data_IF_795047455621
#
_entry.id   IF_795047455621
#
_cell.length_a   1.000
_cell.length_b   1.000
_cell.length_c   1.000
_cell.angle_alpha   90.00
_cell.angle_beta   90.00
_cell.angle_gamma   90.00
#
_symmetry.space_group_name_H-M   'P 1'
#
loop_
_entity.id
_entity.type
_entity.pdbx_description
1 polymer ?
#
# COMPACT_ATOMS: atom_id res chain seq x y z
N UNK A 1 17.71 2.86 -11.70
CA UNK A 1 16.69 4.17 -11.46
C UNK A 1 15.45 3.65 -12.91
N UNK A 2 14.32 4.15 -12.44
CA UNK A 2 13.48 3.34 -14.02
C UNK A 2 13.06 5.32 -13.28
N UNK A 3 12.64 5.84 -14.66
CA UNK A 3 12.15 6.85 -14.10
C UNK A 3 10.94 6.58 -15.83
N UNK A 4 10.00 8.08 -15.85
CA UNK A 4 8.87 7.85 -16.54
C UNK A 4 9.07 9.27 -17.00
N UNK A 5 8.78 9.97 -18.17
CA UNK A 5 8.54 11.10 -18.48
C UNK A 5 7.18 11.64 -19.78
N UNK A 6 7.26 12.36 -19.91
CA UNK A 6 5.95 13.11 -21.08
C UNK A 6 6.11 14.85 -21.17
N UNK A 7 6.08 14.66 -22.63
CA UNK A 7 6.47 15.85 -23.16
C UNK A 7 5.09 16.99 -22.75
N UNK A 8 5.61 18.13 -22.05
CA UNK A 8 4.17 18.83 -22.11
C UNK A 8 3.08 18.64 -20.37
N UNK A 9 3.56 17.56 -20.04
CA UNK A 9 2.78 17.32 -18.90
C UNK A 9 3.21 18.08 -17.52
N UNK A 10 2.09 18.25 -16.66
CA UNK A 10 2.12 18.75 -15.15
C UNK A 10 3.05 18.30 -14.49
N UNK A 11 3.15 16.60 -13.65
CA UNK A 11 3.78 16.23 -12.99
C UNK A 11 3.46 14.43 -13.48
N UNK A 12 4.41 13.73 -13.25
CA UNK A 12 4.65 12.29 -13.38
C UNK A 12 4.88 11.98 -11.89
N UNK A 13 4.38 10.70 -11.40
CA UNK A 13 4.51 10.08 -9.91
C UNK A 13 4.28 8.80 -10.34
N UNK A 14 5.61 8.25 -10.33
CA UNK A 14 6.12 7.12 -10.49
C UNK A 14 5.48 6.03 -8.55
N UNK A 15 5.05 5.29 -8.68
CA UNK A 15 4.30 4.17 -8.09
C UNK A 15 4.70 3.14 -7.35
N UNK A 16 4.94 2.27 -8.33
CA UNK A 16 5.02 1.25 -8.47
C UNK A 16 5.58 0.63 -9.44
N UNK A 17 6.99 -0.43 -9.31
CA UNK A 17 7.35 -1.04 -10.76
C UNK A 17 6.82 -2.85 -10.41
N UNK A 18 6.27 -3.38 -11.48
CA UNK A 18 6.32 -5.10 -11.38
C UNK A 18 7.12 -5.53 -12.09
N UNK A 19 7.67 -6.16 -12.42
CA UNK A 19 9.07 -6.61 -12.94
C UNK A 19 8.02 -8.30 -13.37
N UNK A 20 7.58 -8.34 -14.62
CA UNK A 20 7.44 -9.82 -14.95
C UNK A 20 8.10 -9.80 -16.55
N UNK A 21 9.39 -10.48 -16.33
CA UNK A 21 10.60 -10.71 -17.21
C UNK A 21 9.53 -11.40 -18.37
N UNK A 22 9.86 -11.29 -19.90
CA UNK A 22 10.01 -10.06 -20.63
C UNK A 22 9.66 -8.39 -20.16
N UNK A 23 8.84 -8.31 -19.62
CA UNK A 23 7.76 -7.02 -19.21
C UNK A 23 8.24 -6.63 -18.15
N UNK A 24 7.81 -5.05 -18.02
CA UNK A 24 7.63 -4.32 -16.72
C UNK A 24 6.44 -3.98 -16.91
N UNK A 25 5.57 -3.69 -15.78
CA UNK A 25 4.40 -3.11 -15.76
C UNK A 25 4.84 -1.56 -14.37
N UNK A 26 4.11 -0.68 -14.87
CA UNK A 26 4.61 0.44 -14.27
C UNK A 26 3.83 1.10 -14.20
N UNK A 27 3.33 1.64 -12.75
CA UNK A 27 1.99 2.26 -12.35
C UNK A 27 2.49 3.70 -11.67
N UNK A 28 1.63 4.84 -12.52
CA UNK A 28 2.07 5.92 -12.38
C UNK A 28 0.94 6.97 -12.34
N UNK A 29 0.92 7.84 -11.72
CA UNK A 29 0.52 8.91 -11.67
C UNK A 29 0.96 9.98 -12.60
N UNK A 30 0.07 10.42 -13.70
CA UNK A 30 -0.31 11.47 -14.54
C UNK A 30 -0.96 12.94 -14.68
N UNK A 31 -0.31 13.98 -13.78
CA UNK A 31 -1.56 15.12 -13.41
C UNK A 31 -1.33 16.29 -14.57
N UNK A 32 -2.32 16.74 -14.44
CA UNK A 32 -2.28 18.30 -14.69
C UNK A 32 -1.39 19.39 -14.05
N UNK A 33 -1.55 20.67 -14.52
CA UNK A 33 -1.00 21.66 -13.99
C UNK A 33 -1.85 22.41 -12.63
N UNK A 34 -3.26 21.78 -12.59
CA UNK A 34 -4.59 21.82 -11.73
C UNK A 34 -4.42 20.56 -10.69
N UNK A 35 -3.99 19.61 -11.25
CA UNK A 35 -3.62 18.51 -10.23
C UNK A 35 -4.44 17.21 -11.01
N UNK A 36 -5.11 17.12 -11.85
CA UNK A 36 -6.20 16.50 -12.05
C UNK A 36 -5.41 15.72 -12.97
N UNK A 37 -6.09 14.15 -12.92
CA UNK A 37 -5.34 13.12 -14.15
C UNK A 37 -5.82 13.29 -14.81
N UNK A 38 -4.46 12.85 -16.08
CA UNK A 38 -5.08 12.85 -17.38
C UNK A 38 -5.53 11.44 -17.74
N UNK A 39 -6.21 11.49 -18.61
CA UNK A 39 -6.49 10.38 -19.08
C UNK A 39 -5.59 9.00 -19.70
N UNK A 40 -5.99 7.97 -20.03
CA UNK A 40 -4.97 6.91 -20.35
C UNK A 40 -4.56 7.59 -21.99
N UNK A 41 -5.74 7.31 -22.65
CA UNK A 41 -5.65 7.99 -24.28
C UNK A 41 -4.87 9.29 -24.36
N UNK A 42 -5.10 10.57 -23.35
CA UNK A 42 -4.24 11.21 -23.44
C UNK A 42 -2.49 11.19 -23.48
N UNK A 43 -2.12 10.13 -21.87
CA UNK A 43 -0.75 10.16 -21.58
C UNK A 43 -0.30 9.09 -23.18
N UNK A 44 -0.86 7.92 -23.73
CA UNK A 44 -0.45 7.40 -24.41
C UNK A 44 -0.35 8.32 -26.10
N UNK A 45 -0.87 9.28 -26.35
CA UNK A 45 -1.10 10.41 -27.43
C UNK A 45 0.09 11.05 -27.14
N UNK A 46 0.56 11.45 -25.85
CA UNK A 46 1.57 11.74 -25.35
C UNK A 46 2.89 11.41 -25.88
N UNK A 47 2.98 10.10 -26.06
CA UNK A 47 4.06 9.59 -26.24
C UNK A 47 5.16 9.63 -24.80
N UNK A 48 4.27 8.60 -23.83
CA UNK A 48 5.49 8.77 -22.95
C UNK A 48 6.78 8.17 -22.91
N UNK A 49 7.93 8.43 -22.27
CA UNK A 49 8.77 7.80 -22.19
C UNK A 49 8.88 6.77 -20.83
N UNK A 50 9.75 5.75 -21.10
CA UNK A 50 10.16 5.01 -19.76
C UNK A 50 11.80 4.84 -20.26
N UNK A 51 12.47 4.66 -19.13
CA UNK A 51 13.81 4.57 -18.95
C UNK A 51 14.01 3.92 -17.46
N UNK A 52 15.24 3.05 -17.64
CA UNK A 52 15.94 2.11 -16.79
C UNK A 52 17.00 2.02 -16.96
N UNK A 53 18.00 3.34 -15.94
CA UNK A 53 19.46 3.69 -16.27
C UNK A 53 19.14 4.57 -17.49
N UNK A 54 20.16 4.37 -18.33
CA UNK A 54 20.91 4.75 -19.36
C UNK A 54 19.69 4.49 -20.90
N UNK A 55 19.02 3.23 -20.37
CA UNK A 55 18.15 2.82 -21.71
C UNK A 55 16.87 2.81 -21.74
N UNK A 56 16.44 3.15 -22.44
CA UNK A 56 15.05 3.96 -22.58
C UNK A 56 14.21 2.24 -23.69
N UNK A 57 13.16 2.02 -22.81
CA UNK A 57 12.55 0.69 -22.69
C UNK A 57 11.26 1.44 -24.11
N UNK A 58 10.71 0.45 -24.50
CA UNK A 58 9.44 0.41 -25.55
C UNK A 58 7.90 0.76 -24.51
N UNK A 59 7.21 1.76 -24.80
CA UNK A 59 6.37 2.20 -24.12
C UNK A 59 5.30 0.69 -24.79
N UNK A 60 4.87 -0.37 -24.89
CA UNK A 60 3.87 -1.23 -25.76
C UNK A 60 2.18 -0.41 -25.38
N UNK A 61 1.76 -0.32 -24.08
CA UNK A 61 0.17 0.23 -24.24
C UNK A 61 0.33 1.29 -22.68
N UNK A 62 -0.58 1.74 -22.46
CA UNK A 62 -0.89 2.91 -21.41
C UNK A 62 -2.26 2.51 -20.88
N UNK A 63 -2.65 2.06 -19.77
CA UNK A 63 -4.47 1.52 -19.74
C UNK A 63 -4.64 2.02 -18.15
N UNK A 64 -5.73 2.53 -18.06
CA UNK A 64 -6.25 3.04 -16.75
C UNK A 64 -5.85 1.30 -15.83
N UNK A 65 -5.96 1.78 -14.64
CA UNK A 65 -5.22 0.81 -13.94
C UNK A 65 -6.64 0.32 -13.20
N UNK A 66 -6.57 -0.84 -13.44
CA UNK A 66 -8.41 -2.01 -13.14
C UNK A 66 -7.65 -2.75 -12.27
N UNK A 67 -6.12 -3.37 -11.93
CA UNK A 67 -5.82 -4.47 -10.86
C UNK A 67 -6.37 -4.00 -9.53
N UNK A 68 -6.23 -4.94 -8.81
CA UNK A 68 -7.16 -5.07 -7.65
C UNK A 68 -5.91 -4.52 -6.91
N UNK A 69 -5.95 -4.13 -5.92
CA UNK A 69 -5.18 -3.71 -4.40
C UNK A 69 -4.91 -4.66 -3.23
N UNK A 70 -4.18 -5.11 -2.71
CA UNK A 70 -4.01 -5.95 -1.71
C UNK A 70 -3.60 -4.53 -0.38
N UNK A 71 -4.41 -4.29 0.03
CA UNK A 71 -3.98 -3.51 1.56
C UNK A 71 -3.35 -4.22 2.65
N UNK A 72 -1.97 -3.84 3.08
CA UNK A 72 -1.46 -4.30 4.37
C UNK A 72 -1.49 -3.62 5.35
N UNK A 73 -2.52 -3.73 5.80
CA UNK A 73 -2.53 -3.05 7.42
C UNK A 73 -2.35 -3.40 8.94
N UNK A 74 -1.64 -2.23 9.37
CA UNK A 74 -1.19 -2.71 10.56
C UNK A 74 -1.87 -1.93 11.51
N UNK A 75 -2.54 -2.71 12.41
CA UNK A 75 -3.03 -2.13 13.74
C UNK A 75 -2.57 -1.74 15.18
N UNK A 76 -2.82 -0.63 15.67
CA UNK A 76 -1.82 -0.61 17.20
C UNK A 76 -3.34 -0.50 17.91
N UNK A 77 -3.15 -2.07 18.73
CA UNK A 77 -4.20 -2.49 19.48
C UNK A 77 -3.89 -2.26 20.71
N UNK A 78 -2.59 -1.40 21.43
CA UNK A 78 -2.21 -1.09 22.32
C UNK A 78 -3.65 -0.43 23.49
N UNK A 79 -3.25 -0.75 24.61
CA UNK A 79 -4.02 -0.57 25.88
C UNK A 79 -3.40 1.22 26.28
N UNK A 80 -2.44 1.54 25.59
CA UNK A 80 -1.64 2.84 25.52
C UNK A 80 -2.67 4.08 24.83
N UNK A 81 -3.47 3.43 24.37
CA UNK A 81 -4.24 4.34 23.17
C UNK A 81 -5.35 4.50 24.06
N UNK A 82 -6.37 5.41 24.05
CA UNK A 82 -7.51 5.68 24.78
C UNK A 82 -8.71 4.98 24.08
N UNK A 83 -9.21 4.38 24.68
CA UNK A 83 -10.68 3.72 23.93
C UNK A 83 -11.32 4.67 23.20
N UNK A 84 -11.29 5.24 23.23
CA UNK A 84 -12.52 6.56 22.61
C UNK A 84 -11.70 6.59 20.75
N UNK A 85 -10.17 6.47 21.18
CA UNK A 85 -9.56 6.68 20.43
C UNK A 85 -9.34 5.20 19.46
N UNK A 86 -9.31 3.85 19.91
CA UNK A 86 -8.81 3.09 19.40
C UNK A 86 -10.30 2.62 18.69
N UNK A 87 -11.53 3.06 18.97
CA UNK A 87 -12.67 3.10 18.39
C UNK A 87 -12.80 4.04 16.71
N UNK A 88 -12.52 5.20 16.98
CA UNK A 88 -12.31 5.84 16.34
C UNK A 88 -11.13 4.94 14.98
N UNK A 89 -10.32 5.25 15.20
CA UNK A 89 -9.18 4.49 14.25
C UNK A 89 -9.84 2.96 14.33
N UNK A 90 -10.50 1.69 14.40
CA UNK A 90 -11.81 0.31 13.79
C UNK A 90 -12.26 1.33 13.13
N UNK A 91 -13.25 2.23 13.55
CA UNK A 91 -13.99 2.78 12.45
C UNK A 91 -13.57 3.57 10.89
N UNK A 92 -12.12 3.98 10.93
CA UNK A 92 -11.47 4.33 10.42
C UNK A 92 -11.13 3.17 8.89
N UNK A 93 -10.75 1.94 9.49
CA UNK A 93 -10.43 0.83 8.86
C UNK A 93 -12.08 0.38 8.57
N UNK A 94 -13.04 0.50 8.75
CA UNK A 94 -14.50 0.04 8.40
C UNK A 94 -14.71 1.02 7.37
N UNK A 95 -14.08 1.89 7.32
CA UNK A 95 -14.44 3.01 5.75
C UNK A 95 -13.66 2.72 4.75
N UNK A 96 -12.46 2.55 5.32
CA UNK A 96 -11.59 1.61 3.95
C UNK A 96 -12.08 0.26 3.61
N UNK A 97 -12.50 -0.49 4.09
CA UNK A 97 -13.14 -1.73 4.07
C UNK A 97 -14.67 -1.59 2.64
N UNK A 98 -15.18 -0.64 3.32
CA UNK A 98 -16.75 -0.01 2.39
C UNK A 98 -16.04 0.86 1.57
N UNK A 99 -14.93 0.95 1.24
CA UNK A 99 -14.07 1.84 -0.34
C UNK A 99 -13.66 0.96 -1.05
N UNK A 100 -13.26 -0.37 -0.48
CA UNK A 100 -12.69 -1.42 -1.34
C UNK A 100 -13.12 -1.74 -2.75
N UNK A 101 -12.75 -1.94 -3.25
CA UNK A 101 -13.42 -2.61 -4.56
C UNK A 101 -13.22 -3.92 -4.56
N UNK A 102 -14.39 -4.76 -5.26
CA UNK A 102 -15.14 -5.87 -4.93
C UNK A 102 -13.96 -7.00 -5.14
N UNK A 103 -12.45 -7.20 -5.96
CA UNK A 103 -11.57 -7.92 -5.62
C UNK A 103 -10.23 -7.12 -4.96
N UNK A 104 -9.93 -5.83 -4.23
CA UNK A 104 -9.45 -5.73 -3.36
C UNK A 104 -9.55 -6.55 -2.63
N UNK A 105 -8.36 -6.92 -1.94
CA UNK A 105 -8.01 -7.51 -1.02
C UNK A 105 -6.86 -6.74 0.64
N UNK A 106 -7.54 -7.20 2.03
CA UNK A 106 -7.21 -6.72 2.99
C UNK A 106 -6.11 -7.86 3.59
N UNK A 107 -5.26 -7.34 4.29
CA UNK A 107 -4.39 -8.10 5.00
C UNK A 107 -4.20 -7.26 6.43
N UNK A 108 -4.45 -8.15 7.56
CA UNK A 108 -4.47 -7.33 8.86
C UNK A 108 -3.81 -8.15 9.96
N UNK A 109 -3.06 -6.92 10.68
CA UNK A 109 -2.21 -7.59 11.38
C UNK A 109 -2.71 -6.42 12.42
N UNK A 110 -2.52 -6.93 13.98
CA UNK A 110 -2.26 -6.15 15.75
C UNK A 110 -0.49 -6.78 15.65
N UNK A 111 -0.79 -5.30 16.36
CA UNK A 111 0.59 -5.03 17.25
C UNK A 111 1.38 -5.17 18.61
N UNK A 112 0.55 -5.08 19.39
CA UNK A 112 0.69 -4.91 20.58
C UNK A 112 0.89 -6.33 21.46
N UNK A 113 1.96 -5.91 22.11
CA UNK A 113 2.66 -6.98 22.37
C UNK A 113 4.07 -7.93 21.45
N UNK A 114 2.74 -8.53 20.53
CA UNK A 114 3.76 -9.35 19.08
C UNK A 114 2.73 -8.93 18.21
N UNK A 115 3.70 -8.98 17.07
CA UNK A 115 3.09 -8.73 15.49
C UNK A 115 2.29 -10.03 15.38
N UNK A 116 1.14 -9.95 15.10
CA UNK A 116 0.45 -11.23 14.49
C UNK A 116 -0.39 -10.72 13.40
N UNK A 117 -0.45 -11.54 12.21
CA UNK A 117 -1.42 -11.73 11.14
C UNK A 117 -2.80 -12.11 11.83
N UNK A 118 -3.79 -11.40 11.53
CA UNK A 118 -4.84 -11.93 12.37
C UNK A 118 -6.08 -12.19 11.40
N UNK A 119 -5.75 -11.46 10.11
CA UNK A 119 -6.83 -11.78 8.88
C UNK A 119 -5.21 -12.24 7.79
N UNK A 120 -5.07 -13.03 7.55
CA UNK A 120 -4.51 -13.31 5.95
C UNK A 120 -5.24 -12.25 4.80
N UNK A 121 -4.70 -12.18 3.34
CA UNK A 121 -5.20 -11.21 2.46
C UNK A 121 -6.33 -12.02 2.49
N UNK A 122 -7.58 -11.43 2.33
CA UNK A 122 -9.11 -12.11 1.41
C UNK A 122 -9.57 -10.71 0.55
N UNK A 123 -10.69 -11.50 -0.03
CA UNK A 123 -11.75 -10.32 -0.41
C UNK A 123 -12.98 -10.10 -0.35
N UNK A 124 -13.03 -11.49 0.77
CA UNK A 124 -14.37 -11.42 1.73
C UNK A 124 -14.52 -10.68 2.82
N UNK A 125 -15.39 -9.61 2.36
CA UNK A 125 -15.66 -8.07 3.49
C UNK A 125 -16.27 -8.56 4.46
N UNK A 126 -16.96 -9.91 4.58
CA UNK A 126 -17.80 -10.00 5.97
C UNK A 126 -16.63 -10.93 6.89
N UNK A 127 -15.76 -11.83 6.49
CA UNK A 127 -14.89 -12.06 7.55
C UNK A 127 -13.85 -10.78 7.77
N UNK A 128 -13.69 -9.82 6.48
CA UNK A 128 -12.99 -8.62 7.34
C UNK A 128 -13.77 -8.10 8.68
N UNK A 129 -15.05 -7.78 8.07
CA UNK A 129 -15.60 -7.37 9.56
C UNK A 129 -15.08 -7.86 10.40
N UNK A 130 -15.98 -9.75 10.34
CA UNK A 130 -15.94 -10.37 11.30
C UNK A 130 -14.56 -10.26 12.14
N UNK A 131 -13.53 -10.50 11.58
CA UNK A 131 -12.02 -10.01 12.04
C UNK A 131 -11.74 -8.78 12.57
N UNK A 132 -12.22 -7.26 11.99
CA UNK A 132 -12.06 -6.43 12.97
C UNK A 132 -12.55 -6.35 14.27
N UNK A 133 -13.97 -6.54 14.19
CA UNK A 133 -15.02 -6.47 15.46
C UNK A 133 -14.39 -8.01 16.60
N UNK A 134 -13.65 -8.43 16.19
CA UNK A 134 -12.61 -9.46 17.30
C UNK A 134 -11.73 -8.96 18.25
N UNK A 135 -11.03 -7.76 17.34
CA UNK A 135 -10.14 -7.02 17.47
C UNK A 135 -9.82 -6.12 18.77
N UNK A 136 -9.32 -6.55 19.94
CA UNK A 136 -9.32 -5.66 21.43
C UNK A 136 -7.93 -5.11 21.60
N UNK A 137 -7.76 -4.62 22.30
CA UNK A 137 -6.98 -3.61 23.31
C UNK A 137 -6.07 -5.23 23.92
N UNK A 138 -4.95 -4.86 24.27
CA UNK A 138 -3.75 -5.78 24.94
C UNK A 138 -3.11 -5.00 25.44
N UNK A 139 -2.64 -5.30 26.18
CA UNK A 139 -1.17 -5.08 27.23
C UNK A 139 -0.09 -5.39 26.19
N UNK A 140 0.90 -3.93 26.45
CA UNK A 140 2.45 -4.25 25.20
C UNK A 140 1.96 -3.11 24.65
N UNK A 141 3.68 -2.90 24.33
CA UNK A 141 3.68 -1.63 23.21
C UNK A 141 3.91 -2.47 21.70
N UNK A 142 3.55 -1.43 20.92
CA UNK A 142 4.31 -1.55 19.31
C UNK A 142 5.69 -2.10 19.26
N UNK A 143 6.06 -2.94 18.66
CA UNK A 143 7.79 -3.35 18.01
C UNK A 143 7.49 -3.11 16.59
N UNK A 144 8.10 -1.23 16.72
CA UNK A 144 7.55 -0.90 15.30
C UNK A 144 8.75 -1.29 14.52
N UNK A 145 10.03 -1.85 14.82
CA UNK A 145 10.76 -2.42 14.09
C UNK A 145 10.47 -3.67 13.76
N UNK A 146 9.78 -4.63 14.31
CA UNK A 146 9.02 -6.00 13.61
C UNK A 146 8.12 -5.80 12.31
N UNK A 147 7.19 -5.15 13.05
CA UNK A 147 6.35 -4.61 12.38
C UNK A 147 6.33 -4.34 10.87
N UNK A 148 7.61 -3.19 10.82
CA UNK A 148 8.20 -2.57 9.30
C UNK A 148 8.68 -3.68 9.24
N UNK A 149 9.41 -5.05 9.39
CA UNK A 149 10.09 -5.95 8.67
C UNK A 149 9.05 -6.58 8.28
N UNK A 150 7.40 -7.34 9.01
CA UNK A 150 6.64 -7.79 8.55
C UNK A 150 6.16 -7.35 7.46
N UNK A 151 6.05 -6.31 7.44
CA UNK A 151 4.98 -5.21 6.48
C UNK A 151 5.83 -5.57 4.83
N UNK A 152 7.13 -5.16 5.18
CA UNK A 152 7.88 -5.22 4.00
C UNK A 152 8.06 -6.15 3.32
N UNK A 153 7.83 -7.30 4.19
CA UNK A 153 8.55 -8.72 3.83
C UNK A 153 7.20 -9.11 3.10
N UNK A 154 6.18 -9.17 2.96
CA UNK A 154 4.74 -8.85 2.74
C UNK A 154 4.69 -7.79 1.21
N UNK A 155 5.08 -6.83 1.22
CA UNK A 155 5.36 -6.01 -0.08
C UNK A 155 6.48 -6.64 -1.26
N UNK A 156 7.17 -7.53 -0.47
CA UNK A 156 8.07 -8.15 -1.76
C UNK A 156 7.75 -9.62 -1.62
N UNK A 157 6.79 -9.90 -1.32
CA UNK A 157 6.44 -11.41 -1.45
C UNK A 157 5.87 -11.33 -2.51
N UNK A 158 5.81 -12.60 -3.67
CA UNK A 158 5.33 -12.57 -4.68
C UNK A 158 4.59 -13.56 -4.86
N UNK A 159 3.60 -13.71 -3.63
CA UNK A 159 2.81 -15.11 -3.11
C UNK A 159 2.09 -14.80 -4.59
N UNK A 160 1.31 -15.59 -5.37
CA UNK A 160 0.67 -15.83 -6.46
C UNK A 160 -1.05 -15.03 -5.90
N UNK A 161 -1.25 -15.38 -4.84
CA UNK A 161 -2.67 -15.37 -4.36
C UNK A 161 -2.88 -13.78 -3.35
N UNK A 162 -1.99 -12.43 -3.46
CA UNK A 162 -2.16 -11.38 -3.57
C UNK A 162 -2.09 -10.55 -4.87
N UNK A 163 -3.24 -10.13 -4.64
CA UNK A 163 -3.19 -8.64 -5.60
C UNK A 163 -1.92 -8.36 -6.12
N UNK A 164 -1.92 -7.66 -7.00
CA UNK A 164 -0.65 -7.62 -7.97
C UNK A 164 -0.15 -6.22 -7.75
N UNK A 165 -0.68 -4.78 -7.14
CA UNK A 165 -0.49 -3.79 -6.28
C UNK A 165 -0.94 -4.06 -4.54
N UNK A 166 -0.04 -3.22 -4.35
CA UNK A 166 0.55 -3.25 -2.93
C UNK A 166 0.15 -2.41 -1.94
N UNK A 167 -0.85 -1.94 -0.85
CA UNK A 167 -0.65 -0.61 -0.61
C UNK A 167 -0.65 -0.95 1.37
N UNK A 168 0.55 -0.50 1.75
CA UNK A 168 0.70 -0.77 3.51
C UNK A 168 0.03 0.77 4.01
N UNK A 169 -0.30 0.54 5.03
CA UNK A 169 -0.32 1.42 6.39
C UNK A 169 -0.65 1.07 7.57
N UNK A 170 -0.17 1.87 8.31
CA UNK A 170 0.07 1.94 9.98
C UNK A 170 -0.56 2.51 10.65
N UNK A 171 -1.58 2.22 10.96
CA UNK A 171 -2.80 2.81 12.18
C UNK A 171 -2.52 2.98 13.72
N UNK A 172 -1.65 3.77 14.27
CA UNK A 172 -1.61 4.05 15.45
C UNK A 172 -1.83 5.48 16.03
N UNK A 173 -1.91 5.71 17.53
CA UNK A 173 -2.00 7.36 18.17
C UNK A 173 -0.52 7.86 17.90
N UNK A 174 0.62 7.59 16.37
CA UNK A 174 1.79 7.62 16.91
C UNK A 174 2.42 8.19 18.32
N UNK A 175 2.00 7.69 19.20
CA UNK A 175 2.84 7.71 21.15
C UNK A 175 4.12 7.65 21.18
N UNK A 176 4.29 6.71 20.01
CA UNK A 176 6.04 5.72 19.74
C UNK A 176 6.82 6.69 18.94
N UNK A 177 7.93 6.84 20.03
CA UNK A 177 9.05 7.44 18.71
C UNK A 177 9.82 6.49 17.93
N UNK A 178 10.02 6.48 17.02
CA UNK A 178 10.88 5.47 16.11
C UNK A 178 12.55 6.01 16.16
N UNK A 179 13.06 4.71 16.85
CA UNK A 179 14.13 4.42 17.87
C UNK A 179 15.33 4.43 17.46
N UNK A 180 15.04 3.75 15.79
CA UNK A 180 15.94 2.93 15.08
C UNK A 180 15.54 2.90 13.69
N UNK A 181 16.06 4.34 12.99
CA UNK A 181 16.15 4.92 12.23
C UNK A 181 16.95 4.26 10.78
N UNK A 182 17.83 3.59 11.25
CA UNK A 182 18.90 3.01 10.82
C UNK A 182 18.31 1.69 9.91
N UNK A 183 17.10 1.35 10.08
CA UNK A 183 16.08 0.32 9.63
C UNK A 183 15.62 1.10 8.69
N UNK A 184 15.05 2.11 8.95
CA UNK A 184 14.09 2.99 7.79
C UNK A 184 15.31 3.30 6.41
N UNK A 185 16.56 3.27 6.86
CA UNK A 185 17.24 3.56 5.24
C UNK A 185 17.77 2.39 5.17
N UNK A 186 17.42 1.41 5.75
CA UNK A 186 17.94 -0.14 4.89
C UNK A 186 16.43 -0.32 3.79
N UNK A 187 15.45 0.57 4.26
CA UNK A 187 14.11 -0.13 3.29
C UNK A 187 13.90 0.63 2.20
N UNK A 188 14.46 1.71 2.38
CA UNK A 188 14.41 2.47 1.16
C UNK A 188 15.07 2.48 0.14
#
# INVERSE_FOLDING_TARGET
ETTVGMSGAGSFKMEQVYVNVPELDVYFYALDGDGNSYSPIKVQAAGPELTLGDRRLEVRSVAAVSDPICYILALDNSKSIAPSEFYTMLGGVRKLINAMGGDDQLMLYTTAGSTECVLPATSDKNLMYKTLGSIKQVEGSMDTARLISAVYSELQSDYQALAPRKAAMIVTDAGQVLTNMALFATLA
#
